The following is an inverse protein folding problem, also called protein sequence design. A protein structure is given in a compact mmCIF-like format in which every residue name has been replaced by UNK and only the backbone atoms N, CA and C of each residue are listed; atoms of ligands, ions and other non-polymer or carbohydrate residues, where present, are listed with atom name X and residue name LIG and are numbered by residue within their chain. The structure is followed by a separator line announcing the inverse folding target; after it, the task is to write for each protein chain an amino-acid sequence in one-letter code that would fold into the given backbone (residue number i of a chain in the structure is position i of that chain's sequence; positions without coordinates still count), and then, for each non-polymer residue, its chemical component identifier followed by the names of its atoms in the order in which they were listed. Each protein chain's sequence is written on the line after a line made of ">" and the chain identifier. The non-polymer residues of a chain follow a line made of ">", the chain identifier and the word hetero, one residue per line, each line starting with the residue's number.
data_IF_835696430134
#
_entry.id   IF_835696430134
#
_cell.length_a   1.000
_cell.length_b   1.000
_cell.length_c   1.000
_cell.angle_alpha   90.00
_cell.angle_beta   90.00
_cell.angle_gamma   90.00
#
_symmetry.space_group_name_H-M   'P 1'
#
loop_
_entity.id
_entity.type
_entity.pdbx_description
1 polymer ?
#
# COMPACT_ATOMS: atom_id res chain seq x y z
N UNK A 1 3.67 8.28 0.46
CA UNK A 1 3.30 7.41 0.65
C UNK A 1 2.01 6.62 -0.16
N UNK A 2 2.58 6.15 -1.04
CA UNK A 2 1.49 6.10 -2.19
C UNK A 2 0.67 4.61 -1.37
N UNK A 3 -0.66 4.89 -1.25
CA UNK A 3 -1.47 3.59 -0.96
C UNK A 3 -0.58 2.36 -1.50
N UNK A 4 -0.20 1.31 -0.48
CA UNK A 4 0.16 0.41 -0.78
C UNK A 4 -0.50 -0.41 -1.46
N UNK A 5 -0.03 -0.46 -3.14
CA UNK A 5 -0.30 -0.64 -3.94
C UNK A 5 -1.44 -2.28 -3.78
N UNK A 6 -2.68 -2.40 -4.31
CA UNK A 6 -3.93 -3.07 -3.97
C UNK A 6 -3.21 -4.50 -4.29
N UNK A 7 -2.38 -4.95 -5.68
CA UNK A 7 -1.78 -6.25 -5.52
C UNK A 7 -0.59 -6.87 -3.99
N UNK A 8 0.14 -6.27 -3.69
CA UNK A 8 0.82 -6.22 -2.20
C UNK A 8 -0.10 -6.37 -1.34
N UNK A 9 -0.95 -5.30 -0.71
CA UNK A 9 -2.26 -5.14 0.41
C UNK A 9 -3.18 -6.77 0.11
N UNK A 10 -3.38 -7.41 -0.67
CA UNK A 10 -4.02 -8.74 -1.24
C UNK A 10 -3.10 -9.95 -0.82
N UNK A 11 -1.84 -9.39 -1.04
CA UNK A 11 -0.89 -10.94 -1.16
C UNK A 11 -0.89 -10.74 0.47
N UNK A 12 -0.19 -9.73 1.37
CA UNK A 12 0.31 -9.63 2.38
C UNK A 12 -0.70 -9.50 3.66
N UNK A 13 -1.63 -8.40 3.22
CA UNK A 13 -2.66 -8.33 4.62
C UNK A 13 -1.67 -7.91 5.36
N UNK A 14 -1.02 -6.63 5.16
CA UNK A 14 0.12 -5.84 6.06
C UNK A 14 -0.96 -5.42 7.80
N UNK A 15 -0.31 -5.70 8.61
CA UNK A 15 -1.48 -4.46 10.03
C UNK A 15 -0.32 -3.68 10.14
N UNK A 16 -1.20 -2.37 10.56
CA UNK A 16 -0.70 -1.01 10.97
C UNK A 16 0.74 -1.14 11.87
N UNK A 17 1.24 -2.41 12.31
CA UNK A 17 2.06 -2.47 13.18
C UNK A 17 3.06 -2.98 12.65
N UNK A 18 3.64 -3.22 11.03
CA UNK A 18 4.49 -3.17 10.35
C UNK A 18 4.72 -1.89 10.07
N UNK A 19 4.08 -0.93 9.95
CA UNK A 19 4.26 0.83 9.32
C UNK A 19 5.09 1.38 11.27
N UNK A 20 6.42 1.47 10.95
CA UNK A 20 7.14 2.03 12.38
C UNK A 20 7.04 3.59 12.34
N UNK A 21 6.70 3.19 14.14
CA UNK A 21 6.71 4.96 14.72
C UNK A 21 7.82 5.65 14.76
N UNK A 22 8.81 4.69 15.21
CA UNK A 22 10.11 5.41 15.51
C UNK A 22 11.33 4.92 14.57
N UNK A 23 12.24 5.47 14.56
CA UNK A 23 13.76 5.12 13.63
C UNK A 23 13.31 5.28 12.11
N UNK A 24 12.50 6.39 11.65
CA UNK A 24 12.20 6.52 10.62
C UNK A 24 12.31 8.35 10.79
N UNK A 25 12.73 8.07 8.89
CA UNK A 25 12.77 9.86 9.21
C UNK A 25 11.91 10.82 9.44
N UNK A 26 12.28 11.78 9.95
CA UNK A 26 11.09 12.86 9.92
C UNK A 26 9.91 12.96 9.44
N UNK A 27 8.43 12.65 9.80
CA UNK A 27 7.22 12.89 8.84
C UNK A 27 7.09 11.86 8.55
N UNK A 28 7.66 10.75 8.61
CA UNK A 28 6.69 9.59 8.03
C UNK A 28 6.82 8.34 9.14
N UNK A 29 6.66 9.00 10.21
CA UNK A 29 6.44 7.92 11.11
C UNK A 29 4.86 7.95 10.98
N UNK A 30 4.38 5.98 11.47
CA UNK A 30 2.85 5.79 11.36
C UNK A 30 1.99 6.63 11.74
N UNK A 31 2.10 7.66 13.11
CA UNK A 31 1.60 8.56 14.11
C UNK A 31 1.65 10.09 13.20
N UNK A 32 2.23 9.72 12.43
CA UNK A 32 2.78 11.64 11.96
C UNK A 32 1.41 11.87 11.42
N UNK A 33 1.37 13.19 11.08
CA UNK A 33 0.52 13.72 10.02
C UNK A 33 1.28 13.55 8.37
N UNK A 34 0.41 13.96 7.33
CA UNK A 34 0.73 13.78 6.02
C UNK A 34 0.91 15.22 5.52
N UNK A 35 2.18 15.55 5.73
CA UNK A 35 2.56 17.11 4.68
C UNK A 35 1.83 17.74 3.40
N UNK A 36 1.07 18.48 3.75
CA UNK A 36 0.22 18.90 2.49
C UNK A 36 -1.32 18.64 2.32
N UNK A 37 -1.62 17.39 3.49
CA UNK A 37 -3.21 17.92 3.37
C UNK A 37 -4.24 18.10 4.19
N UNK A 38 -5.57 18.85 4.23
CA UNK A 38 -6.25 19.17 5.11
C UNK A 38 -7.31 18.52 4.52
N UNK A 39 -8.25 18.38 5.53
CA UNK A 39 -7.89 18.12 6.96
C UNK A 39 -6.27 16.79 7.50
N UNK A 40 -5.84 17.11 8.51
CA UNK A 40 -5.07 16.48 9.08
C UNK A 40 -5.17 15.28 9.12
N UNK A 41 -4.30 14.30 8.24
CA UNK A 41 -4.40 12.94 8.17
C UNK A 41 -3.02 12.21 8.62
N UNK A 42 -3.16 11.39 9.32
CA UNK A 42 -1.73 10.72 9.67
C UNK A 42 -1.79 9.31 8.92
N UNK A 43 -0.60 9.19 8.56
CA UNK A 43 0.09 7.23 7.77
C UNK A 43 -1.03 6.63 8.36
N UNK A 44 -1.20 6.22 9.33
CA UNK A 44 -1.64 5.28 9.47
C UNK A 44 -3.09 4.91 9.26
N UNK A 45 -3.92 6.17 9.03
CA UNK A 45 -5.36 6.55 8.33
C UNK A 45 -5.51 6.09 6.88
N UNK A 46 -4.30 6.00 6.34
CA UNK A 46 -4.18 5.63 4.79
C UNK A 46 -3.27 4.90 4.67
N UNK A 47 -2.55 3.52 5.88
CA UNK A 47 -2.48 2.45 5.78
C UNK A 47 -3.69 1.89 5.96
N UNK A 48 -4.66 1.28 4.99
CA UNK A 48 -5.63 0.95 4.80
C UNK A 48 -6.07 -0.08 3.63
N UNK A 49 -6.79 -0.78 2.84
CA UNK A 49 -7.35 -1.49 1.96
C UNK A 49 -7.69 -0.05 1.12
N UNK A 50 -7.42 -0.33 -0.14
CA UNK A 50 -7.73 0.67 -0.85
C UNK A 50 -9.15 0.67 -1.23
N UNK A 51 -9.97 -0.11 -1.15
CA UNK A 51 -11.69 -0.91 -0.89
C UNK A 51 -12.21 0.00 0.06
N UNK A 52 -11.54 0.46 1.42
CA UNK A 52 -11.91 1.14 2.09
C UNK A 52 -11.98 2.59 1.63
N UNK A 53 -11.39 3.18 0.59
CA UNK A 53 -11.33 4.60 0.15
C UNK A 53 -12.31 4.66 -1.22
N UNK A 54 -12.91 3.42 -1.49
CA UNK A 54 -13.34 3.32 -2.49
C UNK A 54 -13.22 3.08 -3.99
N UNK A 55 -11.74 2.99 -4.02
CA UNK A 55 -10.84 2.88 -5.17
C UNK A 55 -10.87 1.54 -5.54
N UNK A 56 -10.90 1.24 -6.32
CA UNK A 56 -11.10 -0.44 -7.39
C UNK A 56 -10.06 -0.09 -8.23
N UNK A 57 -9.36 -1.02 -8.47
CA UNK A 57 -8.83 -1.95 -10.24
C UNK A 57 -9.28 -2.40 -10.67
N UNK A 58 -9.32 -2.08 -11.82
CA UNK A 58 -10.94 -2.84 -12.85
C UNK A 58 -9.67 -4.26 -13.11
N UNK A 59 -8.44 -4.29 -13.26
CA UNK A 59 -7.65 -5.37 -13.35
C UNK A 59 -6.41 -5.29 -12.51
N UNK A 60 -5.75 -6.14 -12.18
CA UNK A 60 -4.41 -6.14 -11.70
C UNK A 60 -3.18 -5.87 -12.70
N UNK A 61 -3.64 -5.82 -14.08
CA UNK A 61 -2.52 -5.66 -14.93
C UNK A 61 -1.68 -4.07 -14.98
N UNK A 62 -0.46 -4.58 -14.64
CA UNK A 62 0.62 -3.17 -14.27
C UNK A 62 1.46 -3.44 -15.76
N UNK A 63 1.79 -2.02 -15.92
CA UNK A 63 3.07 -1.59 -16.82
C UNK A 63 3.01 -2.02 -18.41
N UNK A 64 4.02 -1.57 -19.43
CA UNK A 64 3.41 -1.63 -20.73
C UNK A 64 3.97 -3.68 -21.38
N UNK A 65 4.85 -4.11 -20.02
CA UNK A 65 5.53 -5.43 -20.09
C UNK A 65 4.67 -6.61 -19.33
N UNK A 66 3.07 -6.20 -19.27
CA UNK A 66 1.71 -6.87 -18.94
C UNK A 66 1.83 -7.83 -17.79
N UNK A 67 2.28 -7.18 -16.05
CA UNK A 67 2.90 -8.23 -14.89
C UNK A 67 1.40 -8.19 -14.98
N UNK A 68 1.07 -9.61 -14.61
CA UNK A 68 -0.14 -9.87 -14.13
C UNK A 68 -0.08 -10.18 -12.33
N UNK A 69 -1.03 -9.09 -12.19
CA UNK A 69 -0.87 -9.19 -10.55
C UNK A 69 -1.92 -10.09 -9.86
N UNK A 70 -2.40 -10.92 -10.35
CA UNK A 70 -2.96 -12.37 -9.95
C UNK A 70 -2.12 -12.97 -9.78
N UNK A 71 -1.01 -13.62 -10.55
CA UNK A 71 0.27 -14.29 -10.27
C UNK A 71 0.77 -13.80 -9.32
N UNK A 72 1.18 -12.47 -9.05
CA UNK A 72 1.88 -11.85 -7.56
C UNK A 72 0.93 -12.64 -6.79
N UNK A 73 -0.43 -12.27 -6.63
CA UNK A 73 -1.38 -12.06 -5.36
C UNK A 73 -1.62 -14.06 -4.86
N UNK A 74 -1.15 -15.04 -5.90
CA UNK A 74 -0.90 -16.39 -5.73
C UNK A 74 0.51 -16.48 -5.63
N UNK A 75 1.35 -16.69 -6.31
CA UNK A 75 2.67 -17.06 -6.09
C UNK A 75 3.91 -15.89 -5.80
N UNK A 76 3.50 -15.03 -5.19
CA UNK A 76 4.51 -13.97 -4.60
C UNK A 76 5.53 -13.45 -5.69
N UNK A 77 6.74 -13.22 -5.56
CA UNK A 77 8.12 -12.96 -6.42
C UNK A 77 8.20 -14.04 -7.13
N UNK A 78 7.95 -15.35 -6.56
CA UNK A 78 8.21 -16.31 -7.35
C UNK A 78 7.69 -16.57 -8.61
N UNK A 79 6.47 -15.69 -8.97
CA UNK A 79 6.19 -15.71 -10.34
C UNK A 79 6.79 -14.77 -11.20
N UNK A 80 7.56 -13.67 -10.90
CA UNK A 80 8.22 -13.02 -11.85
C UNK A 80 9.96 -13.12 -12.07
N UNK A 81 10.60 -14.37 -11.39
CA UNK A 81 11.99 -15.00 -11.84
C UNK A 81 11.96 -15.71 -12.63
#
# INVERSE_FOLDING_TARGET
>A
MIPAGGVWWERYKPTSTEYPNHGVTPGNCRECHLIGFFPLVRHVQMFQDMRDFGIYYDNFNFGRRGFDGKEFIAFGKKAFI
#
